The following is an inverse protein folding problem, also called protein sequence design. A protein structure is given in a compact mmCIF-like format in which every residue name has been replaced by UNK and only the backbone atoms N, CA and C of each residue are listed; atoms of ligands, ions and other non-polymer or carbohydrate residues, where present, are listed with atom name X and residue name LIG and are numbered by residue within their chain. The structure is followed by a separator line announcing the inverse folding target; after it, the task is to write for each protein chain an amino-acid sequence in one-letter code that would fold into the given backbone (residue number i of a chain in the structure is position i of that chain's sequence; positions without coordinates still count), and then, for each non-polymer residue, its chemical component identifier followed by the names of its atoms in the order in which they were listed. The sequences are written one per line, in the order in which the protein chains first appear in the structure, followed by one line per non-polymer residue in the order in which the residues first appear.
data_IF_387494868262
#
_entry.id   IF_387494868262
#
_cell.length_a   1.000
_cell.length_b   1.000
_cell.length_c   1.000
_cell.angle_alpha   90.00
_cell.angle_beta   90.00
_cell.angle_gamma   90.00
#
_symmetry.space_group_name_H-M   'P 1'
#
loop_
_entity.id
_entity.type
_entity.pdbx_description
1 polymer ?
#
# COMPACT_ATOMS: atom_id res chain seq x y z
N UNK A 1 13.52 -16.53 -11.88
CA UNK A 1 12.68 -15.55 -11.76
C UNK A 1 12.93 -14.29 -11.83
N UNK A 2 12.83 -13.51 -13.12
CA UNK A 2 13.10 -12.20 -13.13
C UNK A 2 12.81 -11.02 -12.14
N UNK A 3 13.84 -9.90 -11.69
CA UNK A 3 13.78 -9.02 -10.57
C UNK A 3 12.01 -8.64 -10.82
N UNK A 4 12.00 -7.46 -12.44
CA UNK A 4 10.76 -7.09 -12.49
C UNK A 4 9.52 -7.79 -12.25
N UNK A 5 9.63 -9.31 -12.46
CA UNK A 5 8.19 -10.49 -12.35
C UNK A 5 8.06 -10.35 -11.29
N UNK A 6 9.11 -11.32 -10.00
CA UNK A 6 8.62 -10.74 -8.63
C UNK A 6 8.50 -9.59 -8.56
N UNK A 7 8.84 -8.52 -8.44
CA UNK A 7 8.35 -7.18 -7.88
C UNK A 7 7.04 -6.95 -8.33
N UNK A 8 6.45 -7.07 -9.45
CA UNK A 8 4.97 -6.82 -9.99
C UNK A 8 4.11 -8.11 -9.42
N UNK A 9 4.85 -9.28 -9.04
CA UNK A 9 3.87 -10.75 -8.11
C UNK A 9 3.54 -9.98 -7.00
N UNK A 10 4.84 -9.91 -5.80
CA UNK A 10 4.57 -9.12 -4.42
C UNK A 10 3.87 -8.04 -4.80
N UNK A 11 3.81 -7.10 -5.63
CA UNK A 11 2.84 -5.24 -5.37
C UNK A 11 1.25 -6.42 -5.96
N UNK A 12 0.87 -6.95 -6.71
CA UNK A 12 -0.48 -7.84 -6.91
C UNK A 12 -0.99 -8.77 -5.98
N UNK A 13 0.03 -9.26 -5.15
CA UNK A 13 -0.52 -9.86 -3.87
C UNK A 13 -1.03 -8.83 -2.94
N UNK A 14 -0.47 -7.63 -2.72
CA UNK A 14 -0.43 -6.73 -2.14
C UNK A 14 -1.75 -6.02 -2.14
N UNK A 15 -1.85 -5.66 -3.48
CA UNK A 15 -3.14 -5.30 -3.67
C UNK A 15 -4.59 -6.32 -3.62
N UNK A 16 -4.17 -7.73 -3.67
CA UNK A 16 -5.49 -8.70 -3.87
C UNK A 16 -5.99 -8.61 -2.41
N UNK A 17 -5.02 -8.58 -1.26
CA UNK A 17 -4.99 -8.38 0.08
C UNK A 17 -5.87 -7.04 0.50
N UNK A 18 -5.23 -5.98 0.03
CA UNK A 18 -5.89 -4.40 0.58
C UNK A 18 -6.99 -4.72 0.23
N UNK A 19 -7.32 -5.00 -1.34
CA UNK A 19 -8.65 -4.81 -2.26
C UNK A 19 -9.56 -5.31 -1.13
N UNK A 20 -9.66 -6.78 -0.22
CA UNK A 20 -10.43 -7.64 0.43
C UNK A 20 -10.45 -6.85 1.88
N UNK A 21 -9.56 -6.14 2.05
CA UNK A 21 -9.59 -5.72 3.28
C UNK A 21 -10.40 -4.34 4.02
N UNK A 22 -10.73 -3.27 2.65
CA UNK A 22 -11.73 -3.36 2.75
C UNK A 22 -12.93 -3.26 3.49
N UNK A 23 -13.49 -3.97 3.23
CA UNK A 23 -14.44 -5.17 4.04
C UNK A 23 -14.26 -5.28 5.26
N UNK A 24 -13.43 -5.93 5.36
CA UNK A 24 -13.11 -6.29 6.92
C UNK A 24 -12.84 -4.66 7.86
N UNK A 25 -12.07 -3.54 7.08
CA UNK A 25 -11.98 -2.68 8.12
C UNK A 25 -13.19 -1.64 8.26
N UNK A 26 -14.48 -1.94 7.62
CA UNK A 26 -15.68 -1.00 7.86
C UNK A 26 -16.69 -1.97 9.09
N UNK A 27 -16.53 -3.58 8.66
CA UNK A 27 -17.04 -4.55 9.71
C UNK A 27 -16.81 -4.31 11.06
N UNK A 28 -15.11 -4.30 10.91
CA UNK A 28 -15.06 -4.40 12.52
C UNK A 28 -14.43 -2.58 13.00
N UNK A 29 -14.98 -1.83 12.43
CA UNK A 29 -15.59 0.04 12.77
C UNK A 29 -17.30 0.11 13.26
N UNK A 30 -17.72 -1.21 13.53
CA UNK A 30 -19.37 -1.41 13.91
C UNK A 30 -19.10 -1.40 15.45
N UNK A 31 -17.87 -2.19 15.65
CA UNK A 31 -17.94 -2.39 17.03
C UNK A 31 -17.07 -1.17 18.05
N UNK A 32 -15.70 -0.67 17.32
CA UNK A 32 -14.94 0.02 17.76
C UNK A 32 -15.04 1.15 16.94
N UNK A 33 -14.49 2.32 17.63
CA UNK A 33 -14.23 3.63 16.87
C UNK A 33 -12.25 3.42 15.99
N UNK A 34 -12.25 4.47 14.96
CA UNK A 34 -11.51 3.78 13.80
C UNK A 34 -9.94 3.90 14.22
N UNK A 35 -9.73 5.19 14.86
CA UNK A 35 -8.51 5.13 15.52
C UNK A 35 -8.17 3.57 16.82
N UNK A 36 -8.83 3.16 17.26
CA UNK A 36 -8.83 2.02 18.28
C UNK A 36 -8.09 1.08 17.12
N UNK A 37 -8.94 0.77 16.33
CA UNK A 37 -9.15 -0.40 15.14
C UNK A 37 -7.81 -0.17 14.47
N UNK A 38 -7.21 1.00 14.04
CA UNK A 38 -6.00 1.24 13.38
C UNK A 38 -5.05 1.09 14.20
N UNK A 39 -5.21 0.95 15.76
CA UNK A 39 -4.21 1.18 16.86
C UNK A 39 -3.69 -0.29 16.84
N UNK A 40 -5.02 -1.34 17.08
CA UNK A 40 -4.39 -2.61 17.19
C UNK A 40 -4.35 -3.33 16.09
N UNK A 41 -4.95 -3.46 14.62
CA UNK A 41 -4.63 -3.93 13.34
C UNK A 41 -2.73 -3.67 13.36
N UNK A 42 -2.55 -2.49 13.93
CA UNK A 42 -1.35 -2.10 13.55
C UNK A 42 0.09 -2.82 14.24
N UNK A 43 -0.19 -2.38 15.57
CA UNK A 43 0.22 -3.51 16.42
C UNK A 43 0.20 -4.88 16.17
N UNK A 44 -0.79 -5.76 15.69
CA UNK A 44 -1.01 -6.64 14.95
C UNK A 44 0.55 -7.14 14.17
N UNK A 45 0.08 -6.28 13.33
CA UNK A 45 0.98 -6.34 12.09
C UNK A 45 2.70 -6.51 12.48
N UNK A 46 2.74 -5.67 13.41
CA UNK A 46 4.28 -5.47 13.78
C UNK A 46 4.84 -6.61 14.60
N UNK A 47 4.04 -6.88 15.15
CA UNK A 47 3.87 -8.46 16.04
C UNK A 47 4.09 -9.59 14.84
N UNK A 48 3.47 -9.83 14.27
CA UNK A 48 3.55 -10.68 12.82
C UNK A 48 4.30 -10.88 12.09
N UNK A 49 5.46 -9.94 12.25
CA UNK A 49 6.22 -9.81 11.74
C UNK A 49 8.19 -10.33 12.46
N UNK A 50 8.08 -9.84 13.83
CA UNK A 50 8.76 -10.72 14.88
C UNK A 50 9.71 -11.89 14.49
N UNK A 51 8.47 -12.65 14.44
CA UNK A 51 9.43 -14.21 14.23
C UNK A 51 10.01 -14.29 12.80
N UNK A 52 9.91 -13.28 11.19
CA UNK A 52 10.56 -13.34 10.79
C UNK A 52 11.69 -12.60 10.86
N UNK A 53 11.61 -11.23 11.57
CA UNK A 53 13.28 -10.62 11.72
C UNK A 53 14.08 -11.60 12.80
N UNK A 54 13.23 -12.10 13.88
CA UNK A 54 14.21 -13.20 15.04
C UNK A 54 15.28 -14.15 13.92
N UNK A 55 14.06 -14.49 12.93
CA UNK A 55 14.92 -16.06 12.38
C UNK A 55 15.96 -15.22 11.47
N UNK A 56 15.67 -14.04 10.43
CA UNK A 56 16.82 -13.54 9.59
C UNK A 56 18.21 -13.15 10.59
N UNK A 57 17.84 -12.51 12.13
CA UNK A 57 19.14 -11.74 12.62
C UNK A 57 20.03 -12.89 13.51
N UNK A 58 18.95 -14.14 13.56
CA UNK A 58 19.92 -15.43 14.28
C UNK A 58 20.09 -15.95 12.99
N UNK A 59 20.09 -15.67 11.81
CA UNK A 59 20.62 -16.65 10.82
C UNK A 59 21.92 -15.68 10.12
N UNK A 60 21.78 -14.53 10.39
CA UNK A 60 23.01 -13.27 9.96
C UNK A 60 23.79 -13.44 11.09
N UNK A 61 23.86 -13.35 12.88
CA UNK A 61 24.86 -13.93 13.66
C UNK A 61 25.46 -14.86 13.27
N UNK A 62 24.86 -15.60 12.99
CA UNK A 62 25.66 -17.18 12.78
C UNK A 62 26.46 -17.52 11.97
N UNK A 63 26.08 -16.74 10.51
CA UNK A 63 26.76 -16.66 9.58
C UNK A 63 28.15 -15.60 9.97
N UNK A 64 27.54 -14.49 10.90
CA UNK A 64 29.01 -13.72 10.96
C UNK A 64 30.19 -14.75 12.12
N UNK A 65 29.46 -15.17 12.75
CA UNK A 65 30.22 -16.16 13.51
C UNK A 65 30.74 -17.39 13.28
N UNK A 66 30.90 -17.93 12.02
CA UNK A 66 31.74 -18.80 11.14
C UNK A 66 32.16 -18.38 10.08
N UNK A 67 32.43 -16.82 9.95
CA UNK A 67 33.53 -16.61 8.90
C UNK A 67 33.02 -16.13 7.21
N UNK A 68 31.51 -16.70 7.49
CA UNK A 68 30.91 -17.03 6.35
C UNK A 68 30.65 -15.15 5.74
N UNK A 69 30.54 -15.03 4.96
CA UNK A 69 30.08 -13.53 4.51
C UNK A 69 29.13 -13.80 3.96
N UNK A 70 27.56 -13.13 4.72
CA UNK A 70 26.16 -13.78 4.05
C UNK A 70 26.34 -12.83 2.55
N UNK A 71 25.00 -13.51 2.22
CA UNK A 71 25.00 -13.21 0.37
C UNK A 71 24.41 -12.00 0.35
N UNK A 72 25.07 -11.14 -0.43
CA UNK A 72 24.53 -9.95 -0.47
C UNK A 72 22.88 -9.49 -0.69
N UNK A 73 21.92 -10.51 -1.13
CA UNK A 73 20.89 -10.83 -0.74
C UNK A 73 20.16 -10.98 0.69
N UNK A 74 20.89 -11.07 1.53
CA UNK A 74 20.59 -11.47 3.34
C UNK A 74 20.59 -10.52 4.06
N UNK A 75 21.49 -9.38 3.47
CA UNK A 75 22.05 -8.79 4.45
C UNK A 75 22.02 -7.13 3.70
N UNK A 76 20.89 -6.26 3.49
CA UNK A 76 20.38 -5.31 3.82
C UNK A 76 20.17 -4.77 5.03
N UNK A 77 21.17 -5.33 5.90
CA UNK A 77 21.44 -4.36 7.27
C UNK A 77 22.20 -2.91 6.90
N UNK A 78 21.04 -2.16 6.23
CA UNK A 78 21.69 -0.80 6.06
C UNK A 78 21.55 -0.02 7.36
N UNK A 79 22.60 0.91 7.03
CA UNK A 79 22.97 1.77 8.25
C UNK A 79 21.49 1.97 9.02
N UNK A 80 21.97 1.51 10.69
CA UNK A 80 20.84 1.62 12.05
C UNK A 80 20.12 2.97 11.71
N UNK A 81 20.91 4.24 11.27
CA UNK A 81 20.15 5.30 11.10
C UNK A 81 19.09 5.39 10.23
N UNK A 82 19.46 4.67 8.96
CA UNK A 82 18.21 4.48 7.68
C UNK A 82 16.72 4.23 8.20
N UNK A 83 17.53 3.01 9.02
CA UNK A 83 16.08 1.84 9.60
C UNK A 83 15.59 2.55 10.35
N UNK A 84 15.74 3.82 11.23
CA UNK A 84 15.29 4.51 12.07
C UNK A 84 14.75 5.45 11.75
N UNK A 85 15.47 6.26 11.06
CA UNK A 85 14.45 7.46 9.72
C UNK A 85 13.87 7.26 9.26
N UNK A 86 13.74 5.83 8.48
CA UNK A 86 12.79 5.34 7.77
C UNK A 86 11.41 5.06 8.17
N UNK A 87 11.87 3.98 9.15
CA UNK A 87 10.71 3.27 9.91
C UNK A 87 9.69 4.51 11.04
N UNK A 88 10.35 5.75 11.52
CA UNK A 88 9.65 6.63 12.09
C UNK A 88 8.85 7.51 10.63
N UNK A 89 9.25 7.95 10.24
CA UNK A 89 8.87 8.57 8.70
C UNK A 89 7.85 7.95 8.45
N UNK A 90 8.14 6.72 7.66
CA UNK A 90 6.86 5.64 7.06
C UNK A 90 5.97 5.83 8.47
N UNK A 91 6.64 5.44 9.83
CA UNK A 91 5.05 5.42 10.59
C UNK A 91 4.17 6.72 10.86
N UNK A 92 4.77 8.07 10.65
CA UNK A 92 4.12 8.99 10.56
C UNK A 92 3.49 9.35 9.64
N UNK A 93 3.75 9.19 8.46
CA UNK A 93 3.23 9.36 6.94
C UNK A 93 1.99 8.57 6.91
N UNK A 94 2.27 7.17 7.19
CA UNK A 94 0.89 5.81 7.43
C UNK A 94 0.42 6.55 8.54
N UNK A 95 0.35 7.04 10.14
CA UNK A 95 -0.51 7.13 10.67
C UNK A 95 -1.65 8.29 10.26
N UNK A 96 -1.48 9.49 9.13
CA UNK A 96 -2.17 9.67 8.66
C UNK A 96 -2.95 9.59 7.48
N UNK A 97 -2.02 8.72 6.87
CA UNK A 97 -3.22 8.10 5.69
C UNK A 97 -4.23 7.24 5.93
N UNK A 98 -3.75 6.14 6.95
CA UNK A 98 -4.65 5.35 7.38
C UNK A 98 -5.83 5.83 7.92
N UNK A 99 -5.51 6.76 9.29
CA UNK A 99 -6.17 7.44 9.86
C UNK A 99 -7.04 7.97 9.50
N UNK A 100 -6.79 9.05 8.05
CA UNK A 100 -7.80 9.76 7.80
C UNK A 100 -8.67 9.23 6.90
N UNK A 101 -8.23 7.62 6.06
CA UNK A 101 -8.81 6.66 5.54
C UNK A 101 -10.11 5.88 6.20
N UNK A 102 -9.62 5.88 7.50
CA UNK A 102 -10.86 5.07 8.43
C UNK A 102 -11.38 5.98 8.58
N UNK A 103 -11.12 7.43 9.30
CA UNK A 103 -12.49 8.06 9.34
C UNK A 103 -13.28 8.93 8.36
N UNK A 104 -12.66 8.52 7.48
CA UNK A 104 -13.78 8.37 6.31
C UNK A 104 -14.27 7.46 5.94
N UNK A 105 -14.23 6.60 5.73
CA UNK A 105 -14.54 5.22 5.69
C UNK A 105 -16.10 5.40 6.80
N UNK A 106 -16.00 5.51 7.76
CA UNK A 106 -17.15 5.79 8.67
C UNK A 106 -18.29 6.35 7.92
N UNK A 107 -18.16 7.30 7.25
CA UNK A 107 -19.47 8.28 6.26
C UNK A 107 -19.56 8.14 5.04
N UNK A 108 -18.03 7.58 4.42
CA UNK A 108 -18.16 7.20 2.58
C UNK A 108 -18.55 5.76 2.34
N UNK A 109 -18.99 5.38 1.90
CA UNK A 109 -19.21 4.02 1.16
C UNK A 109 -17.72 3.27 0.93
N UNK A 110 -17.28 2.22 0.61
CA UNK A 110 -16.18 1.29 0.65
C UNK A 110 -15.76 1.83 -0.51
N UNK A 111 -16.94 1.66 -2.05
CA UNK A 111 -16.25 1.51 -2.94
C UNK A 111 -15.61 3.22 -3.25
N UNK A 112 -16.18 3.71 -3.22
CA UNK A 112 -16.01 5.34 -3.32
C UNK A 112 -14.62 5.71 -2.04
N UNK A 113 -14.47 5.23 -1.30
CA UNK A 113 -13.35 5.63 -0.20
C UNK A 113 -12.25 4.61 -1.04
N UNK A 114 -12.21 3.40 -1.53
CA UNK A 114 -11.40 2.79 -2.64
C UNK A 114 -10.96 3.73 -3.80
N UNK A 115 -12.05 3.96 -4.22
CA UNK A 115 -12.02 5.49 -5.30
C UNK A 115 -10.68 6.32 -5.05
N UNK A 116 -11.19 7.57 -4.30
CA UNK A 116 -10.45 8.45 -3.77
C UNK A 116 -9.39 7.71 -3.09
N UNK A 117 -9.10 7.09 -2.40
CA UNK A 117 -7.75 6.23 -1.63
C UNK A 117 -6.80 6.43 -2.84
N UNK A 118 -6.93 5.62 -3.89
CA UNK A 118 -6.28 4.82 -4.91
C UNK A 118 -6.18 5.73 -6.19
N UNK A 119 -6.55 6.97 -6.19
CA UNK A 119 -6.07 8.60 -6.57
C UNK A 119 -4.81 8.53 -6.51
N UNK A 120 -3.98 7.73 -5.70
CA UNK A 120 -2.29 8.22 -5.20
C UNK A 120 -1.86 7.41 -6.77
N UNK A 121 -2.30 6.93 -7.79
CA UNK A 121 -2.21 7.02 -9.08
C UNK A 121 -1.95 8.10 -9.63
N UNK A 122 -2.41 9.26 -9.73
CA UNK A 122 -2.11 10.38 -9.98
C UNK A 122 -1.10 11.16 -9.13
N UNK A 123 -1.74 11.04 -7.84
CA UNK A 123 -0.53 11.60 -6.77
C UNK A 123 1.26 11.55 -7.13
N UNK A 124 1.35 10.00 -6.99
CA UNK A 124 2.66 9.39 -6.96
C UNK A 124 3.67 9.84 -8.06
N UNK A 125 3.26 9.91 -9.34
CA UNK A 125 4.06 10.65 -10.37
C UNK A 125 4.25 12.12 -10.78
N UNK A 126 2.98 12.83 -10.15
CA UNK A 126 3.08 14.22 -10.00
C UNK A 126 4.36 14.70 -8.88
N UNK A 127 3.76 14.53 -7.71
CA UNK A 127 5.18 14.13 -6.48
C UNK A 127 6.58 14.09 -7.40
N UNK A 128 6.75 12.84 -8.02
CA UNK A 128 7.59 11.66 -8.48
C UNK A 128 8.16 13.21 -9.49
N UNK A 129 7.39 13.75 -9.85
CA UNK A 129 7.89 14.90 -11.22
C UNK A 129 9.04 16.11 -10.45
N UNK A 130 8.42 16.56 -9.02
CA UNK A 130 8.85 17.53 -8.60
C UNK A 130 10.14 16.62 -7.73
N UNK A 131 10.41 15.48 -7.67
CA UNK A 131 11.06 14.98 -7.10
C UNK A 131 12.78 14.45 -8.21
N UNK A 132 12.53 14.79 -9.40
CA UNK A 132 13.48 14.98 -10.93
C UNK A 132 12.73 13.36 -11.05
N UNK A 133 12.15 12.82 -10.72
CA UNK A 133 11.88 11.28 -11.73
C UNK A 133 12.01 11.28 -12.70
N UNK A 134 12.03 10.71 -13.52
CA UNK A 134 12.05 10.74 -15.09
C UNK A 134 11.39 9.56 -15.30
N UNK A 135 9.75 10.05 -15.88
CA UNK A 135 8.79 9.03 -16.17
C UNK A 135 8.73 8.98 -17.86
N UNK A 136 8.61 7.55 -18.45
CA UNK A 136 8.62 7.19 -19.49
C UNK A 136 6.77 7.54 -20.20
N UNK A 137 6.71 7.12 -21.35
CA UNK A 137 5.48 7.50 -22.24
C UNK A 137 4.32 6.40 -21.43
N UNK A 138 5.12 5.16 -21.79
CA UNK A 138 4.26 4.03 -21.53
C UNK A 138 3.31 3.78 -19.93
N UNK A 139 4.19 4.44 -18.77
CA UNK A 139 3.56 4.93 -17.16
C UNK A 139 2.32 6.08 -17.64
N UNK A 140 2.80 7.09 -18.54
CA UNK A 140 1.71 8.14 -18.24
C UNK A 140 0.32 7.28 -19.02
N UNK A 141 0.80 6.47 -19.94
CA UNK A 141 -0.40 6.29 -20.26
C UNK A 141 -0.95 5.55 -19.63
N UNK A 142 -0.39 4.64 -19.02
CA UNK A 142 -0.75 3.77 -17.80
C UNK A 142 -1.67 4.52 -16.64
N UNK A 143 -1.11 5.66 -16.04
CA UNK A 143 -1.40 6.23 -15.21
C UNK A 143 -2.79 7.06 -15.46
N UNK A 144 -3.20 7.60 -16.61
CA UNK A 144 -3.99 7.96 -17.27
C UNK A 144 -5.23 6.49 -17.55
N UNK A 145 -4.73 5.53 -18.03
CA UNK A 145 -5.86 4.51 -18.13
C UNK A 145 -6.41 4.06 -16.81
N UNK A 146 -5.54 3.99 -15.74
CA UNK A 146 -5.73 3.33 -14.47
C UNK A 146 -6.83 4.36 -13.73
N UNK A 147 -6.66 5.15 -14.14
CA UNK A 147 -7.22 6.65 -13.65
C UNK A 147 -9.05 6.66 -14.32
N UNK A 148 -8.85 6.55 -15.87
CA UNK A 148 -10.40 6.30 -16.21
C UNK A 148 -10.91 5.21 -15.85
N UNK A 149 -10.03 4.04 -15.73
CA UNK A 149 -10.67 2.48 -14.99
C UNK A 149 -11.00 2.46 -13.89
N UNK A 150 -10.31 3.47 -12.99
CA UNK A 150 -11.20 3.50 -11.45
C UNK A 150 -12.19 4.43 -11.29
N UNK A 151 -12.55 5.18 -12.24
CA UNK A 151 -13.71 5.96 -12.33
C UNK A 151 -14.69 5.24 -12.75
N UNK A 152 -14.39 4.32 -13.96
CA UNK A 152 -15.31 3.23 -14.36
C UNK A 152 -15.90 2.46 -13.04
N UNK A 153 -15.01 1.82 -12.52
CA UNK A 153 -14.95 1.06 -11.46
C UNK A 153 -15.64 1.39 -10.04
N UNK A 154 -15.63 2.62 -9.83
CA UNK A 154 -15.81 2.87 -8.63
C UNK A 154 -16.63 4.34 -8.68
N UNK A 155 -17.30 4.87 -9.29
CA UNK A 155 -17.94 5.74 -9.82
C UNK A 155 -19.83 5.44 -9.94
N UNK A 156 -20.62 5.01 -9.84
CA UNK A 156 -21.71 4.67 -9.76
C UNK A 156 -22.95 5.37 -9.92
N UNK A 157 -23.23 6.48 -9.55
CA UNK A 157 -23.67 7.29 -8.82
C UNK A 157 -23.48 9.01 -9.51
N UNK A 158 -24.47 10.00 -9.05
CA UNK A 158 -24.12 11.61 -9.57
C UNK A 158 -22.81 11.78 -8.70
N UNK A 159 -21.97 12.24 -8.82
CA UNK A 159 -20.74 12.61 -8.30
C UNK A 159 -20.80 13.94 -7.30
N UNK A 160 -21.13 13.68 -5.83
CA UNK A 160 -21.56 14.34 -4.89
C UNK A 160 -19.95 14.68 -4.00
N UNK A 161 -19.80 15.78 -3.48
CA UNK A 161 -18.49 15.89 -2.64
C UNK A 161 -19.16 16.35 -1.37
N UNK A 162 -18.66 15.13 -0.23
CA UNK A 162 -19.13 15.35 0.76
C UNK A 162 -17.68 15.39 1.96
N UNK A 163 -17.46 15.93 3.10
CA UNK A 163 -17.01 16.20 3.97
C UNK A 163 -15.79 14.84 4.20
N UNK A 164 -16.51 13.61 4.52
CA UNK A 164 -15.69 12.56 4.48
C UNK A 164 -14.87 12.45 3.18
N UNK A 165 -15.37 12.79 1.94
CA UNK A 165 -14.66 12.50 0.65
C UNK A 165 -13.24 13.18 0.61
N UNK A 166 -13.31 14.60 1.50
CA UNK A 166 -12.13 15.38 1.39
C UNK A 166 -10.67 14.79 2.62
N UNK A 167 -11.38 14.23 3.55
CA UNK A 167 -10.99 13.62 4.25
C UNK A 167 -10.56 12.16 3.57
N UNK A 168 -10.83 11.56 3.40
CA UNK A 168 -10.17 10.73 2.38
C UNK A 168 -8.49 11.12 1.37
N UNK A 169 -9.70 12.36 0.84
CA UNK A 169 -8.50 12.71 0.25
C UNK A 169 -7.15 13.35 0.29
N UNK A 170 -7.30 13.67 1.10
CA UNK A 170 -6.08 14.43 2.27
C UNK A 170 -5.22 12.79 2.89
N UNK A 171 -6.00 11.94 3.21
CA UNK A 171 -5.46 10.15 3.19
C UNK A 171 -4.54 9.76 1.69
N UNK A 172 -5.32 10.21 0.25
CA UNK A 172 -4.64 9.65 -0.62
C UNK A 172 -3.44 10.62 -1.12
N UNK A 173 -3.59 11.74 -0.31
CA UNK A 173 -1.88 12.29 -0.39
C UNK A 173 -1.25 11.88 0.51
N UNK A 174 -1.37 11.64 1.79
CA UNK A 174 -0.59 10.76 2.38
C UNK A 174 0.16 9.22 1.69
N UNK A 175 -1.14 8.62 1.57
CA UNK A 175 -0.45 7.57 0.67
C UNK A 175 0.87 7.47 -0.23
N UNK A 176 0.51 8.73 -1.26
CA UNK A 176 0.75 8.98 -2.05
C UNK A 176 2.69 8.82 -1.54
N UNK A 177 2.66 9.53 -0.69
CA UNK A 177 4.13 10.06 0.50
C UNK A 177 4.78 8.64 1.07
N UNK A 178 3.80 7.85 1.47
CA UNK A 178 3.56 6.74 1.97
C UNK A 178 4.53 5.46 0.76
N UNK A 179 3.87 5.84 -0.50
CA UNK A 179 4.40 5.00 -1.48
C UNK A 179 6.45 5.24 -1.67
N UNK A 180 6.15 6.60 -1.93
CA UNK A 180 7.68 7.46 -2.12
C UNK A 180 8.52 7.32 -0.99
N UNK A 181 8.09 7.30 0.31
CA UNK A 181 8.86 7.25 1.33
C UNK A 181 9.20 5.75 1.54
N UNK A 182 8.20 4.81 1.18
CA UNK A 182 8.69 3.12 1.53
C UNK A 182 9.74 2.76 0.01
N UNK A 183 9.79 3.34 -1.20
CA UNK A 183 10.56 3.27 -2.25
C UNK A 183 11.91 3.88 -2.22
N UNK A 184 12.29 5.19 -1.03
CA UNK A 184 13.18 5.07 -0.78
C UNK A 184 14.21 4.54 0.21
N UNK A 185 13.60 3.91 1.26
CA UNK A 185 14.08 3.24 2.11
C UNK A 185 14.27 1.90 1.96
N UNK A 186 12.85 1.00 1.50
CA UNK A 186 13.23 0.04 1.70
C UNK A 186 13.80 -1.06 0.67
N UNK A 187 14.72 -0.40 -0.71
CA UNK A 187 16.35 -0.59 -0.78
C UNK A 187 17.82 -1.14 0.07
N UNK A 188 16.97 -0.16 0.88
CA UNK A 188 18.51 0.61 1.99
C UNK A 188 18.49 -0.01 3.10
N UNK A 189 17.69 -1.29 3.97
CA UNK A 189 17.16 -1.59 4.81
C UNK A 189 15.84 -2.98 4.88
N UNK A 190 16.24 -3.52 6.07
CA UNK A 190 15.43 -4.72 5.73
C UNK A 190 14.35 -4.70 5.74
N UNK A 191 13.79 -4.72 4.96
CA UNK A 191 12.26 -4.25 4.74
C UNK A 191 11.10 -4.93 5.70
N UNK A 192 10.95 -6.23 6.87
CA UNK A 192 10.95 -6.60 7.80
C UNK A 192 10.79 -5.73 8.87
N UNK A 193 12.11 -5.12 9.36
CA UNK A 193 12.39 -4.16 10.14
C UNK A 193 11.50 -3.31 9.75
N UNK A 194 11.74 -2.51 8.61
CA UNK A 194 10.89 -0.89 8.54
C UNK A 194 9.78 -0.98 8.56
N UNK A 195 9.16 -1.89 8.55
CA UNK A 195 7.71 -2.30 8.35
C UNK A 195 7.21 -2.52 9.82
N UNK A 196 7.65 -3.05 10.74
CA UNK A 196 7.68 -3.54 11.63
C UNK A 196 7.65 -2.12 12.61
N UNK A 197 9.08 -1.29 12.79
CA UNK A 197 9.22 0.12 13.15
C UNK A 197 7.94 1.10 12.59
N UNK A 198 7.37 1.34 11.39
CA UNK A 198 6.13 2.02 11.16
C UNK A 198 5.18 1.74 11.61
N UNK A 199 4.78 1.19 11.95
CA UNK A 199 3.62 -0.08 12.48
C UNK A 199 3.65 0.05 13.94
N UNK A 200 4.38 0.12 14.59
CA UNK A 200 4.88 0.55 15.97
C UNK A 200 4.67 1.97 16.14
N UNK A 201 4.82 2.71 15.29
CA UNK A 201 4.86 4.26 15.44
C UNK A 201 3.54 5.11 15.14
N UNK A 202 3.18 3.98 13.74
CA UNK A 202 1.46 4.43 13.80
C UNK A 202 0.60 3.88 14.58
N UNK A 203 0.89 2.86 14.77
CA UNK A 203 -0.05 2.06 16.10
C UNK A 203 -0.26 3.26 17.38
N UNK A 204 0.71 3.50 17.67
CA UNK A 204 0.87 4.35 18.58
C UNK A 204 0.95 5.79 18.79
N UNK A 205 0.34 6.27 17.72
CA UNK A 205 0.35 7.47 17.35
C UNK A 205 -1.58 7.28 17.39
N UNK A 206 -1.91 6.09 16.80
CA UNK A 206 -3.41 6.05 16.53
C UNK A 206 -3.97 5.62 18.39
N UNK A 207 -3.43 4.84 18.64
CA UNK A 207 -4.11 4.47 20.62
C UNK A 207 -3.97 5.66 21.38
N UNK A 208 -3.25 6.63 21.15
CA UNK A 208 -2.85 8.40 21.66
C UNK A 208 -3.95 8.71 21.25
N UNK A 209 -4.30 8.80 19.90
CA UNK A 209 -5.67 9.70 19.68
C UNK A 209 -7.12 9.25 20.19
N UNK A 210 -7.20 7.54 20.08
CA UNK A 210 -7.81 6.66 20.90
C UNK A 210 -8.30 7.42 21.66
N UNK A 211 -7.32 7.15 22.89
CA UNK A 211 -7.50 7.45 24.20
C UNK A 211 -8.06 8.66 24.54
N UNK A 212 -8.23 9.81 23.30
CA UNK A 212 -8.46 10.87 23.84
C UNK A 212 -9.85 11.13 23.33
N UNK A 213 -10.23 10.75 21.96
CA UNK A 213 -11.71 10.52 21.43
C UNK A 213 -12.37 9.63 21.23
N UNK A 214 -12.01 8.63 21.84
CA UNK A 214 -12.88 7.35 21.36
C UNK A 214 -13.54 6.54 23.00
N UNK A 215 -14.17 6.08 22.73
CA UNK A 215 -14.51 5.03 24.39
C UNK A 215 -13.85 3.61 23.96
N UNK A 216 -13.35 3.01 25.29
CA UNK A 216 -12.80 2.12 25.61
C UNK A 216 -13.70 0.59 25.69
N UNK A 217 -14.36 0.24 24.54
CA UNK A 217 -15.23 -0.78 24.73
C UNK A 217 -14.82 -2.26 24.49
N UNK A 218 -14.64 -2.66 25.63
CA UNK A 218 -13.68 -4.03 25.43
C UNK A 218 -14.26 -5.08 24.73
N UNK A 219 -15.56 -4.99 25.12
CA UNK A 219 -16.64 -6.18 24.55
C UNK A 219 -16.24 -5.93 22.80
N UNK A 220 -16.72 -4.80 22.88
CA UNK A 220 -16.34 -4.42 21.13
C UNK A 220 -15.14 -4.66 20.46
N UNK A 221 -13.60 -4.37 21.18
CA UNK A 221 -12.38 -5.32 20.84
C UNK A 221 -12.66 -6.66 20.29
N UNK A 222 -13.60 -7.43 21.47
CA UNK A 222 -13.36 -9.00 21.17
C UNK A 222 -14.19 -9.14 20.14
N UNK A 223 -15.21 -8.15 19.51
CA UNK A 223 -16.24 -8.57 18.70
C UNK A 223 -15.34 -8.00 17.44
N UNK A 224 -14.76 -7.21 17.38
CA UNK A 224 -13.55 -6.96 16.04
C UNK A 224 -12.90 -8.08 16.00
N UNK A 225 -12.37 -8.63 17.01
CA UNK A 225 -10.88 -9.64 16.76
C UNK A 225 -10.44 -10.31 15.32
N UNK A 226 -11.88 -10.66 15.17
CA UNK A 226 -11.52 -11.23 13.44
C UNK A 226 -10.93 -10.78 12.57
N UNK A 227 -11.80 -9.37 12.41
CA UNK A 227 -11.54 -8.44 11.23
C UNK A 227 -10.20 -7.82 11.68
N UNK A 228 -9.59 -7.37 13.30
CA UNK A 228 -8.35 -7.07 13.50
C UNK A 228 -7.17 -8.03 13.19
N UNK A 229 -7.25 -9.14 13.52
CA UNK A 229 -6.64 -10.61 13.10
C UNK A 229 -6.21 -10.33 11.65
N UNK A 230 -7.48 -10.27 10.57
CA UNK A 230 -7.08 -10.44 9.08
C UNK A 230 -6.23 -8.94 8.89
N UNK A 231 -7.36 -8.17 9.24
CA UNK A 231 -6.66 -6.73 8.92
C UNK A 231 -5.19 -6.10 9.28
N UNK A 232 -4.70 -6.68 10.72
CA UNK A 232 -3.29 -6.95 11.12
C UNK A 232 -2.53 -8.17 10.61
N UNK A 233 -2.52 -9.45 10.55
CA UNK A 233 -1.91 -10.21 10.21
C UNK A 233 -1.63 -9.88 8.56
N UNK A 234 -2.55 -10.12 8.03
CA UNK A 234 -2.44 -10.39 5.94
C UNK A 234 -2.65 -8.88 5.81
N UNK A 235 -2.92 -7.67 6.24
CA UNK A 235 -2.74 -6.29 5.31
C UNK A 235 -1.36 -5.26 6.02
N UNK A 236 -1.72 -5.57 7.47
CA UNK A 236 -0.64 -4.74 7.79
C UNK A 236 0.48 -5.22 7.72
N UNK A 237 0.61 -6.94 8.00
CA UNK A 237 2.16 -7.79 8.38
C UNK A 237 2.52 -8.18 7.08
N UNK A 238 1.67 -9.14 6.30
CA UNK A 238 2.31 -9.82 5.16
C UNK A 238 1.93 -8.93 3.99
N UNK A 239 0.91 -7.96 3.24
CA UNK A 239 0.73 -6.98 2.57
C UNK A 239 1.90 -5.79 2.39
N UNK A 240 2.06 -4.98 3.74
CA UNK A 240 2.93 -4.29 3.68
C UNK A 240 4.51 -4.59 3.33
N UNK A 241 4.78 -5.51 3.63
CA UNK A 241 5.88 -6.11 3.40
C UNK A 241 6.06 -6.74 2.17
N UNK A 242 5.42 -7.27 1.64
CA UNK A 242 5.10 -7.77 -0.05
C UNK A 242 5.16 -6.25 -0.57
N UNK A 243 4.20 -4.97 -0.38
CA UNK A 243 4.63 -3.51 -1.34
C UNK A 243 6.27 -3.19 -0.93
N UNK A 244 6.72 -3.09 0.45
CA UNK A 244 8.37 -3.02 0.51
C UNK A 244 9.25 -4.10 -0.89
N UNK A 245 9.25 -5.21 -0.57
CA UNK A 245 10.07 -6.42 -1.28
C UNK A 245 9.71 -5.95 -2.88
N UNK A 246 8.09 -5.36 -3.41
CA UNK A 246 7.94 -5.13 -4.39
C UNK A 246 9.01 -3.50 -5.05
N UNK A 247 8.26 -3.28 -4.02
CA UNK A 247 9.06 -1.55 -4.23
C UNK A 247 10.25 -1.16 -4.61
N UNK A 248 11.06 -2.38 -4.20
CA UNK A 248 12.59 -2.39 -4.42
C UNK A 248 13.24 -2.72 -5.85
N UNK A 249 12.66 -3.02 -6.28
CA UNK A 249 12.72 -2.93 -8.05
C UNK A 249 11.71 -2.96 -8.80
N UNK A 250 11.05 -2.11 -8.61
CA UNK A 250 9.93 -1.12 -9.31
C UNK A 250 9.88 0.62 -9.39
N UNK A 251 9.52 1.11 -10.26
CA UNK A 251 9.30 2.59 -10.56
C UNK A 251 8.31 2.88 -9.35
N UNK A 252 8.30 3.97 -8.08
CA UNK A 252 7.07 4.16 -7.11
C UNK A 252 6.19 4.78 -8.27
N UNK A 253 6.09 4.76 -9.20
CA UNK A 253 4.50 5.44 -10.75
C UNK A 253 4.03 3.77 -11.04
N UNK A 254 4.90 3.18 -11.13
CA UNK A 254 4.37 1.62 -11.76
C UNK A 254 3.27 1.26 -10.70
N UNK A 255 4.60 1.15 -9.20
CA UNK A 255 3.91 0.33 -8.05
C UNK A 255 2.66 1.21 -7.84
N UNK A 256 2.44 2.50 -7.58
CA UNK A 256 1.51 3.09 -7.44
C UNK A 256 0.19 2.59 -8.40
N UNK A 257 0.35 2.17 -9.71
CA UNK A 257 -0.41 1.34 -10.94
C UNK A 257 -0.71 0.40 -10.42
N UNK A 258 0.26 -0.23 -10.31
CA UNK A 258 0.06 -2.21 -9.84
C UNK A 258 -0.68 -2.29 -8.30
N UNK A 259 -0.66 -1.02 -7.66
CA UNK A 259 -1.54 -1.12 -6.33
C UNK A 259 -2.67 -0.54 -6.26
N UNK A 260 -3.11 0.09 -6.97
CA UNK A 260 -4.45 0.74 -7.20
C UNK A 260 -5.44 0.03 -7.89
N UNK A 261 -4.80 -1.41 -8.34
CA UNK A 261 -5.71 -2.37 -8.64
C UNK A 261 -6.15 -3.18 -7.12
N UNK A 262 -6.20 -2.85 -6.46
CA UNK A 262 -6.79 -2.87 -4.73
C UNK A 262 -8.07 -2.71 -4.80
N UNK A 263 -8.48 -1.59 -5.80
CA UNK A 263 -9.85 -1.34 -6.11
C UNK A 263 -10.46 -2.08 -6.89
N UNK A 264 -10.23 -3.11 -7.78
CA UNK A 264 -10.32 -3.78 -8.75
C UNK A 264 -10.60 -5.12 -7.75
N UNK A 265 -9.62 -5.58 -7.14
CA UNK A 265 -9.99 -6.95 -6.11
C UNK A 265 -10.84 -6.33 -4.52
N UNK A 266 -11.01 -5.42 -4.34
CA UNK A 266 -12.12 -5.16 -3.86
C UNK A 266 -13.52 -5.07 -4.08
N UNK A 267 -13.95 -4.70 -5.41
CA UNK A 267 -14.96 -4.77 -6.14
C UNK A 267 -15.47 -6.39 -6.39
N UNK A 268 -14.42 -6.82 -7.00
CA UNK A 268 -14.01 -8.78 -7.08
C UNK A 268 -14.53 -9.17 -5.91
N UNK A 269 -14.29 -8.99 -4.83
CA UNK A 269 -14.14 -9.74 -3.45
C UNK A 269 -15.82 -9.09 -3.12
N UNK A 270 -16.82 -7.85 -3.28
CA UNK A 270 -17.59 -7.65 -3.26
C UNK A 270 -19.14 -8.74 -3.72
N UNK A 271 -18.13 -8.91 -5.26
CA UNK A 271 -19.67 -9.48 -6.02
C UNK A 271 -19.25 -10.89 -5.69
N UNK A 272 -17.84 -11.86 -5.24
CA UNK A 272 -17.99 -13.10 -4.52
C UNK A 272 -18.43 -13.32 -3.41
N UNK A 273 -18.03 -12.42 -2.36
CA UNK A 273 -19.05 -12.53 -1.06
C UNK A 273 -19.84 -12.07 -0.68
N UNK A 274 -20.14 -10.57 -0.92
CA UNK A 274 -21.21 -9.67 -0.49
C UNK A 274 -22.64 -10.02 -1.73
N UNK A 275 -22.43 -10.68 -2.58
CA UNK A 275 -23.49 -11.24 -4.39
C UNK A 275 -24.05 -9.65 -4.52
N UNK A 276 -22.60 -8.91 -4.59
CA UNK A 276 -22.88 -7.35 -5.32
C UNK A 276 -22.99 -8.04 -6.96
N UNK A 277 -23.76 -7.18 -7.65
CA UNK A 277 -24.07 -7.76 -9.32
C UNK A 277 -23.20 -6.67 -9.94
N UNK A 278 -22.19 -7.34 -10.86
CA UNK A 278 -21.17 -6.34 -11.57
C UNK A 278 -22.02 -5.85 -13.09
N UNK A 279 -21.63 -4.41 -13.13
CA UNK A 279 -21.92 -3.66 -14.07
C UNK A 279 -21.28 -4.06 -15.31
N UNK A 280 -21.92 -4.13 -16.70
CA UNK A 280 -21.07 -3.64 -17.40
C UNK A 280 -20.29 -2.67 -17.54
N UNK A 281 -20.50 -1.59 -16.80
CA UNK A 281 -19.65 -0.46 -16.19
C UNK A 281 -18.21 -0.78 -15.79
N UNK A 282 -18.54 -1.54 -14.48
CA UNK A 282 -17.35 -1.83 -13.56
C UNK A 282 -16.86 -2.79 -14.65
N UNK A 283 -16.97 -3.77 -15.35
CA UNK A 283 -16.48 -4.55 -16.01
C UNK A 283 -15.69 -3.93 -16.80
N UNK A 284 -15.48 -2.85 -17.82
CA UNK A 284 -14.61 -1.96 -18.58
C UNK A 284 -13.63 -1.47 -17.66
N UNK A 285 -14.22 -0.75 -16.63
CA UNK A 285 -13.07 -0.27 -15.08
C UNK A 285 -12.08 -1.28 -15.16
N UNK A 286 -12.35 -2.57 -14.70
CA UNK A 286 -11.59 -4.02 -14.60
C UNK A 286 -10.64 -4.05 -15.79
N UNK A 287 -11.48 -3.98 -16.79
CA UNK A 287 -10.01 -3.66 -18.46
C UNK A 287 -9.15 -2.86 -18.73
N UNK A 288 -9.61 -2.06 -18.09
CA UNK A 288 -8.46 -0.67 -18.33
C UNK A 288 -7.87 -0.87 -17.33
N UNK A 289 -8.27 -1.01 -15.55
CA UNK A 289 -6.87 -0.74 -15.12
C UNK A 289 -6.23 -2.35 -15.35
N UNK A 290 -6.15 -3.37 -15.78
CA UNK A 290 -5.72 -4.60 -16.05
C UNK A 290 -4.88 -3.97 -17.34
N UNK A 291 -5.29 -2.92 -18.55
CA UNK A 291 -4.58 -3.01 -19.05
C UNK A 291 -3.35 -1.38 -18.97
N UNK A 292 -3.77 -0.84 -18.11
CA UNK A 292 -2.82 -0.05 -17.41
C UNK A 292 -1.58 -0.16 -16.92
N UNK A 293 -1.80 -1.32 -16.13
CA UNK A 293 -1.09 -2.28 -15.34
C UNK A 293 -0.02 -3.00 -16.67
N UNK A 294 -0.33 -3.52 -17.70
CA UNK A 294 0.34 -4.50 -18.79
C UNK A 294 1.03 -3.33 -19.12
N UNK A 295 0.27 -2.00 -19.30
CA UNK A 295 0.76 -0.76 -20.38
C UNK A 295 2.42 -0.53 -19.39
N UNK A 296 1.53 0.13 -18.08
CA UNK A 296 3.44 0.76 -17.57
C UNK A 296 4.58 -0.24 -17.20
N UNK A 297 4.38 -1.42 -18.04
CA UNK A 297 5.54 -2.24 -17.50
C UNK A 297 6.11 -2.84 -18.41
N UNK A 298 5.91 -2.49 -19.83
CA UNK A 298 5.97 -2.48 -21.40
C UNK A 298 7.69 -1.82 -21.55
N UNK A 299 8.37 -2.26 -22.37
CA UNK A 299 9.52 -1.17 -22.35
C UNK A 299 9.44 -0.33 -23.52
N UNK A 300 10.41 0.54 -23.62
CA UNK A 300 10.37 1.91 -24.03
C UNK A 300 11.45 1.58 -25.43
N UNK A 301 11.32 0.99 -26.62
CA UNK A 301 11.76 1.17 -27.12
C UNK A 301 12.41 2.32 -27.48
N UNK A 302 13.77 2.39 -27.52
CA UNK A 302 14.56 3.44 -27.11
C UNK A 302 14.74 3.41 -28.69
N UNK A 303 14.35 4.44 -29.92
CA UNK A 303 15.24 4.91 -31.56
C UNK A 303 16.61 5.01 -31.24
N UNK A 304 17.36 3.95 -31.52
CA UNK A 304 18.73 4.12 -31.31
C UNK A 304 18.61 5.09 -32.79
N UNK A 305 19.05 6.52 -32.39
CA UNK A 305 19.44 7.42 -33.18
C UNK A 305 20.91 6.92 -33.60
N UNK A 306 20.90 6.43 -34.89
CA UNK A 306 22.21 5.90 -34.91
C UNK A 306 22.71 7.37 -35.83
N UNK A 307 24.16 7.55 -34.90
CA UNK A 307 24.93 8.28 -35.31
C UNK A 307 25.79 7.79 -36.73
N UNK A 308 25.16 7.86 -37.71
CA UNK A 308 25.04 8.16 -39.18
C UNK A 308 26.02 9.12 -39.39
N UNK A 309 27.55 9.71 -39.66
CA UNK A 309 27.94 10.58 -40.52
C UNK A 309 28.60 11.52 -39.43
N UNK A 310 30.04 10.71 -39.66
CA UNK A 310 31.13 12.01 -39.45
C UNK A 310 32.18 10.94 -40.31
N UNK A 311 31.92 11.34 -41.54
CA UNK A 311 33.29 10.80 -42.40
C UNK A 311 33.83 12.39 -42.87
#
# INVERSE_FOLDING_TARGET
MNKKLKSTMFLMLTAIIWGTAFVAQREGMSSIGPFMFSALRMYLGSLTLLPIILYYDNKNRRLLSSGSLPKADSLVEGHPSDLRKGGILCGIIIFFAANFQQVGLVSVSAGKTAFITTLYILLVPVIGLFLKQKLNRNIWLGVILGTVGLYFLCITEAFTIAFGDLIVLIGALFWAFHILCVDHYAPRVMVSKLIAIQFLVAGTMSLVVALFTEEMIFSGMLEAMPTIAYTGIMSSGLAFTFQGLGQKDANPTTASIILSTEALFGAIAGYLFLQEIFTQREFIGCVLMFGAVIISQLPVKHKLISRRNER
#
